data_IF_566907855166
#
_entry.id   IF_566907855166
#
_cell.length_a   1.000
_cell.length_b   1.000
_cell.length_c   1.000
_cell.angle_alpha   90.00
_cell.angle_beta   90.00
_cell.angle_gamma   90.00
#
_symmetry.space_group_name_H-M   'P 1'
#
loop_
_entity.id
_entity.type
_entity.pdbx_description
1 polymer ?
#
# COMPACT_ATOMS: atom_id res chain seq x y z
N UNK A 1 2.15 -16.42 11.51
CA UNK A 1 1.89 -14.74 11.96
C UNK A 1 1.11 -13.66 11.00
N UNK A 2 0.56 -12.72 11.42
CA UNK A 2 -0.25 -11.51 10.58
C UNK A 2 1.12 -10.88 10.01
N UNK A 3 2.36 -10.75 10.70
CA UNK A 3 3.54 -10.06 10.47
C UNK A 3 4.28 -10.61 9.13
N UNK A 4 3.92 -11.91 9.13
CA UNK A 4 4.63 -12.63 8.03
C UNK A 4 3.62 -12.19 6.89
N UNK A 5 2.86 -12.36 6.80
CA UNK A 5 1.72 -12.21 5.16
C UNK A 5 1.58 -10.27 5.38
N UNK A 6 1.88 -9.37 6.29
CA UNK A 6 1.85 -8.43 5.72
C UNK A 6 3.13 -7.92 5.18
N UNK A 7 4.28 -8.98 5.23
CA UNK A 7 5.62 -8.88 4.57
C UNK A 7 5.61 -9.51 3.13
N UNK A 8 4.82 -10.43 3.39
CA UNK A 8 4.49 -10.89 1.87
C UNK A 8 3.77 -10.34 0.91
N UNK A 9 2.94 -9.70 1.18
CA UNK A 9 2.16 -8.56 0.87
C UNK A 9 2.82 -6.95 0.69
N UNK A 10 3.56 -6.45 1.35
CA UNK A 10 4.37 -5.50 0.73
C UNK A 10 5.91 -5.76 -0.07
N UNK A 11 5.72 -7.28 -0.40
CA UNK A 11 6.59 -7.54 -1.42
C UNK A 11 6.17 -7.73 -3.09
N UNK A 12 4.80 -7.81 -3.25
CA UNK A 12 4.13 -7.95 -4.71
C UNK A 12 4.27 -6.77 -4.72
N UNK A 13 4.35 -6.70 -6.09
CA UNK A 13 4.74 -4.92 -6.52
C UNK A 13 3.54 -4.76 -7.04
N UNK A 14 3.06 -5.96 -8.21
CA UNK A 14 1.73 -5.65 -8.96
C UNK A 14 0.42 -4.89 -8.71
N UNK A 15 -0.52 -4.28 -8.68
CA UNK A 15 -1.75 -4.31 -8.26
C UNK A 15 -2.47 -5.38 -8.24
N UNK A 16 -2.36 -5.37 -9.52
CA UNK A 16 -3.00 -6.72 -10.24
C UNK A 16 -2.87 -8.21 -9.55
N UNK A 17 -2.30 -8.33 -8.94
CA UNK A 17 -1.99 -9.73 -8.21
C UNK A 17 -2.45 -9.11 -6.93
N UNK A 18 -2.50 -8.27 -6.12
CA UNK A 18 -2.88 -7.52 -4.91
C UNK A 18 -4.23 -8.04 -4.79
N UNK A 19 -4.99 -7.09 -5.95
CA UNK A 19 -6.61 -7.62 -6.06
C UNK A 19 -6.84 -8.82 -6.30
N UNK A 20 -5.88 -9.57 -6.88
CA UNK A 20 -6.60 -11.28 -7.29
C UNK A 20 -6.19 -11.68 -6.04
N UNK A 21 -5.58 -11.28 -4.73
CA UNK A 21 -5.19 -11.71 -3.51
C UNK A 21 -6.83 -11.28 -2.93
N UNK A 22 -6.87 -10.41 -3.26
CA UNK A 22 -8.28 -9.93 -1.93
C UNK A 22 -9.61 -10.46 -2.63
N UNK A 23 -9.37 -10.66 -4.04
CA UNK A 23 -10.59 -11.69 -4.15
C UNK A 23 -11.11 -13.55 -4.28
N UNK A 24 -9.37 -13.49 -3.72
CA UNK A 24 -9.30 -15.13 -2.80
C UNK A 24 -10.08 -15.20 -1.32
N UNK A 25 -9.71 -14.22 -0.74
CA UNK A 25 -10.53 -14.62 0.47
C UNK A 25 -11.59 -13.17 0.88
N UNK A 26 -12.35 -13.00 1.59
CA UNK A 26 -12.90 -11.30 2.48
C UNK A 26 -11.83 -11.78 3.50
N UNK A 27 -11.08 -12.54 4.12
CA UNK A 27 -9.93 -12.11 5.25
C UNK A 27 -8.88 -11.08 4.32
N UNK A 28 -8.58 -12.04 3.09
CA UNK A 28 -7.33 -10.64 2.55
C UNK A 28 -7.87 -9.28 1.71
N UNK A 29 -9.10 -9.19 1.68
CA UNK A 29 -9.69 -7.43 1.04
C UNK A 29 -9.14 -6.93 2.50
N UNK A 30 -9.66 -7.21 3.74
CA UNK A 30 -9.50 -6.60 4.66
C UNK A 30 -8.00 -6.03 5.10
N UNK A 31 -7.11 -6.86 4.92
CA UNK A 31 -5.97 -6.90 5.47
C UNK A 31 -4.89 -6.07 4.29
N UNK A 32 -5.88 -6.32 2.59
CA UNK A 32 -5.38 -5.26 1.26
C UNK A 32 -5.57 -3.74 1.47
N UNK A 33 -6.54 -3.54 1.79
CA UNK A 33 -7.06 -1.96 2.01
C UNK A 33 -5.92 -1.31 2.74
N UNK A 34 -5.49 -1.79 3.89
CA UNK A 34 -4.59 -1.13 4.60
C UNK A 34 -3.03 -0.73 4.05
N UNK A 35 -2.86 -1.71 2.88
CA UNK A 35 -1.47 -1.80 2.08
C UNK A 35 -1.18 -1.03 0.53
N UNK A 36 -2.92 -0.90 -0.05
CA UNK A 36 -2.96 -0.46 -1.03
C UNK A 36 -3.20 1.07 -0.97
N UNK A 37 -3.24 1.98 0.01
CA UNK A 37 -3.14 3.29 0.59
C UNK A 37 -1.80 3.74 0.44
N UNK A 38 -1.22 4.67 -0.75
CA UNK A 38 -0.33 5.32 -0.55
C UNK A 38 0.91 4.40 -1.36
N UNK A 39 0.77 3.44 -1.68
CA UNK A 39 1.24 2.78 -2.29
C UNK A 39 1.56 3.24 -3.79
N UNK A 40 1.13 3.91 -4.81
CA UNK A 40 1.41 4.62 -5.74
C UNK A 40 0.67 5.48 -5.81
N UNK A 41 1.66 7.12 -5.80
CA UNK A 41 1.38 8.16 -5.49
C UNK A 41 0.99 8.84 -7.47
N UNK A 42 0.25 9.23 -7.62
CA UNK A 42 -0.44 10.06 -8.83
C UNK A 42 -0.27 10.76 -8.59
N UNK A 43 -0.09 12.10 -8.06
CA UNK A 43 -0.52 13.57 -7.24
C UNK A 43 1.29 14.32 -8.33
N UNK A 44 0.86 15.62 -8.23
CA UNK A 44 2.01 16.19 -8.49
C UNK A 44 2.86 16.29 -7.95
N UNK A 45 3.63 16.55 -8.43
CA UNK A 45 5.19 16.48 -6.94
C UNK A 45 4.93 18.21 -6.45
N UNK A 46 4.87 19.00 -6.74
CA UNK A 46 3.97 20.23 -5.97
C UNK A 46 3.28 20.04 -5.12
N UNK A 47 2.43 19.19 -5.02
CA UNK A 47 1.38 18.61 -3.81
C UNK A 47 1.68 18.30 -2.23
N UNK A 48 1.76 19.46 -1.70
CA UNK A 48 2.54 20.03 -0.27
C UNK A 48 1.60 19.09 0.32
N UNK A 49 0.21 19.00 0.02
CA UNK A 49 -0.25 18.24 0.93
C UNK A 49 -0.11 17.01 1.30
N UNK A 50 -0.07 16.06 0.28
CA UNK A 50 0.60 14.74 0.14
C UNK A 50 1.79 14.37 0.73
N UNK A 51 2.38 15.29 0.61
CA UNK A 51 3.97 15.31 0.92
C UNK A 51 3.96 15.33 2.47
N UNK A 52 3.11 16.37 3.18
CA UNK A 52 3.28 16.30 4.60
C UNK A 52 2.10 15.74 5.28
N UNK A 53 1.25 15.21 4.36
CA UNK A 53 0.63 13.94 4.81
C UNK A 53 1.99 12.52 5.43
N UNK A 54 2.09 12.57 4.55
CA UNK A 54 3.06 10.83 4.25
C UNK A 54 4.28 11.41 5.21
N UNK A 55 4.92 12.58 5.30
CA UNK A 55 5.91 13.02 6.38
C UNK A 55 5.24 13.01 8.19
N UNK A 56 4.29 12.81 8.12
CA UNK A 56 3.16 12.69 9.46
C UNK A 56 3.06 11.14 9.71
N UNK A 57 2.99 10.47 8.95
CA UNK A 57 2.71 9.14 8.50
C UNK A 57 4.39 7.98 7.99
N UNK A 58 5.10 7.90 8.54
CA UNK A 58 5.99 7.50 8.34
C UNK A 58 6.02 5.97 7.68
N UNK A 59 4.89 5.25 8.88
CA UNK A 59 4.70 3.85 7.74
C UNK A 59 4.19 3.69 6.70
N UNK A 60 3.20 5.09 6.32
CA UNK A 60 3.14 5.13 4.84
C UNK A 60 3.90 5.36 3.57
N UNK A 61 4.36 6.52 4.29
CA UNK A 61 5.82 6.65 3.25
C UNK A 61 6.49 5.83 3.07
N UNK A 62 7.16 4.25 3.95
CA UNK A 62 7.81 3.14 3.73
C UNK A 62 7.10 2.60 2.25
N UNK A 63 5.95 2.47 2.33
CA UNK A 63 5.14 1.49 1.36
C UNK A 63 4.94 2.46 0.01
N UNK A 64 5.26 3.35 -0.38
CA UNK A 64 5.44 4.26 -1.46
C UNK A 64 6.42 3.18 -2.75
N UNK A 65 6.09 3.09 -3.83
CA UNK A 65 6.91 2.49 -4.54
C UNK A 65 6.94 3.30 -5.48
N UNK A 66 8.18 3.40 -6.28
CA UNK A 66 8.80 4.46 -7.61
C UNK A 66 7.61 3.24 -9.09
N UNK A 67 7.35 3.78 -10.21
CA UNK A 67 6.95 3.04 -10.93
C UNK A 67 7.93 2.73 -11.91
#
# INVERSE_FOLDING_TARGET
>A
PIELLNKLIGDIDKPSDLLSLALTSQSFEKLLSDHLDYRIIQCSPADRRVWQHLSKHPRLAKRVKSI
#
